data_IF_353235533816
#
_entry.id   IF_353235533816
#
_cell.length_a   1.000
_cell.length_b   1.000
_cell.length_c   1.000
_cell.angle_alpha   90.00
_cell.angle_beta   90.00
_cell.angle_gamma   90.00
#
_symmetry.space_group_name_H-M   'P 1'
#
loop_
_entity.id
_entity.type
_entity.pdbx_description
1 polymer ?
#
# COMPACT_ATOMS: atom_id res chain seq x y z
N UNK A 1 4.86 23.06 31.60
CA UNK A 1 6.42 22.65 30.71
C UNK A 1 7.33 23.33 30.21
N UNK A 2 8.54 22.93 30.62
CA UNK A 2 10.07 23.43 31.07
C UNK A 2 10.92 23.72 29.51
N UNK A 3 11.32 24.49 28.65
CA UNK A 3 11.23 24.57 27.40
C UNK A 3 12.66 23.86 27.57
N UNK A 4 13.55 23.54 28.72
CA UNK A 4 14.73 22.93 28.14
C UNK A 4 14.63 21.56 28.50
N UNK A 5 13.30 20.78 28.98
CA UNK A 5 12.99 19.53 29.02
C UNK A 5 12.61 19.15 27.98
N UNK A 6 12.10 19.79 27.12
CA UNK A 6 11.58 19.39 25.75
C UNK A 6 12.45 19.51 25.03
N UNK A 7 14.05 20.37 24.54
CA UNK A 7 14.90 20.52 24.35
C UNK A 7 15.80 19.37 24.65
N UNK A 8 16.00 18.37 25.58
CA UNK A 8 16.74 17.61 26.05
C UNK A 8 15.86 16.51 25.27
N UNK A 9 14.38 16.64 25.19
CA UNK A 9 14.03 14.93 24.97
C UNK A 9 13.85 15.20 23.33
N UNK A 10 13.93 15.97 22.61
CA UNK A 10 13.95 16.29 21.36
C UNK A 10 15.77 15.87 20.62
N UNK A 11 16.84 16.21 21.40
CA UNK A 11 18.13 15.88 21.24
C UNK A 11 18.28 14.79 21.52
N UNK A 12 17.47 13.77 22.43
CA UNK A 12 17.93 12.35 22.94
C UNK A 12 16.75 11.41 22.01
N UNK A 13 15.85 12.08 21.09
CA UNK A 13 15.06 11.30 20.47
C UNK A 13 15.83 10.95 18.97
N UNK A 14 16.87 11.44 19.05
CA UNK A 14 17.53 11.26 17.65
C UNK A 14 17.42 11.25 15.81
N UNK A 15 15.44 11.36 16.52
CA UNK A 15 14.99 11.19 15.01
C UNK A 15 15.35 12.71 14.10
N UNK A 16 16.04 12.17 12.81
CA UNK A 16 16.08 13.38 11.94
C UNK A 16 14.93 13.55 11.56
N UNK A 17 13.71 14.52 11.78
CA UNK A 17 12.57 14.30 11.39
C UNK A 17 11.95 14.53 9.09
N UNK A 18 13.44 15.92 9.11
CA UNK A 18 13.86 16.03 7.70
C UNK A 18 13.80 14.86 7.18
N UNK A 19 14.74 13.63 7.43
CA UNK A 19 14.49 12.63 6.91
C UNK A 19 13.77 11.76 6.93
N UNK A 20 12.52 11.31 7.81
CA UNK A 20 11.06 11.18 7.63
C UNK A 20 10.28 11.99 7.06
N UNK A 21 10.37 13.36 6.76
CA UNK A 21 9.79 13.97 5.97
C UNK A 21 9.98 13.65 4.25
N UNK A 22 11.57 13.32 4.14
CA UNK A 22 11.75 13.22 2.67
C UNK A 22 11.26 11.66 2.30
N UNK A 23 11.40 10.51 3.47
CA UNK A 23 11.01 8.84 3.17
C UNK A 23 9.37 9.17 2.96
N UNK A 24 8.78 9.66 3.71
CA UNK A 24 7.56 9.73 3.88
C UNK A 24 6.88 10.55 2.60
N UNK A 25 7.46 11.80 2.42
CA UNK A 25 6.73 12.43 0.40
C UNK A 25 7.16 11.19 -0.24
N UNK A 26 8.50 10.32 -0.29
CA UNK A 26 9.39 9.78 -1.69
C UNK A 26 8.35 8.43 -1.70
N UNK A 27 7.63 7.79 0.03
CA UNK A 27 6.43 7.14 -0.43
C UNK A 27 5.40 7.37 -0.86
N UNK A 28 4.71 8.84 -1.03
CA UNK A 28 3.78 9.27 -1.33
C UNK A 28 3.59 9.40 -2.89
N UNK A 29 4.58 9.91 -3.33
CA UNK A 29 5.07 10.13 -4.36
C UNK A 29 5.34 8.30 -5.48
N UNK A 30 5.63 7.68 -4.76
CA UNK A 30 5.64 6.04 -5.49
C UNK A 30 4.29 5.54 -5.14
N UNK A 31 3.56 5.59 -4.11
CA UNK A 31 2.21 5.35 -4.54
C UNK A 31 1.42 6.56 -5.69
N UNK A 32 1.43 7.30 -5.52
CA UNK A 32 0.97 7.95 -7.24
C UNK A 32 1.43 7.37 -8.01
N UNK A 33 2.83 6.75 -8.29
CA UNK A 33 3.11 6.84 -9.17
C UNK A 33 2.59 5.14 -9.90
N UNK A 34 2.15 3.94 -8.23
CA UNK A 34 1.83 2.90 -8.91
C UNK A 34 0.31 3.15 -9.05
N UNK A 35 -0.12 4.17 -8.83
CA UNK A 35 -1.62 4.36 -8.90
C UNK A 35 -2.11 4.37 -10.82
N UNK A 36 -1.05 5.75 -10.99
CA UNK A 36 -1.09 5.91 -12.28
C UNK A 36 -0.80 4.29 -13.56
N UNK A 37 0.70 3.97 -12.93
CA UNK A 37 0.44 2.63 -13.52
C UNK A 37 -0.44 1.71 -13.79
N UNK A 38 -0.99 1.10 -12.76
CA UNK A 38 -2.14 0.56 -12.08
C UNK A 38 -3.08 1.07 -13.26
N UNK A 39 -3.53 2.41 -13.49
CA UNK A 39 -5.07 2.80 -14.11
C UNK A 39 -4.45 2.54 -15.51
N UNK A 40 -3.20 2.76 -16.19
CA UNK A 40 -2.73 2.76 -17.41
C UNK A 40 -2.79 1.44 -17.99
N UNK A 41 -2.38 0.27 -16.91
CA UNK A 41 -2.43 -0.93 -17.41
C UNK A 41 -3.73 -1.33 -17.51
N UNK A 42 -4.88 -1.04 -16.78
CA UNK A 42 -6.21 -1.27 -17.28
C UNK A 42 -6.83 -0.75 -18.12
N UNK A 43 -6.56 0.34 -18.40
CA UNK A 43 -7.06 0.94 -19.30
C UNK A 43 -6.84 0.37 -21.03
N UNK A 44 -4.87 0.12 -20.84
CA UNK A 44 -4.56 -0.67 -21.92
C UNK A 44 -5.47 -1.91 -21.96
N UNK A 45 -5.59 -2.91 -20.80
CA UNK A 45 -6.02 -4.32 -20.91
C UNK A 45 -7.72 -4.28 -21.12
N UNK A 46 -8.28 -3.19 -21.22
CA UNK A 46 -9.62 -2.66 -21.50
C UNK A 46 -9.23 -3.05 -22.64
N UNK A 47 -8.43 -1.58 -23.79
CA UNK A 47 -8.37 -1.78 -24.88
C UNK A 47 -8.30 -2.95 -25.82
N UNK A 48 -7.16 -3.88 -25.45
CA UNK A 48 -6.73 -5.11 -25.54
C UNK A 48 -7.57 -5.79 -25.97
N UNK A 49 -8.63 -5.89 -24.71
CA UNK A 49 -9.98 -6.99 -24.57
C UNK A 49 -9.02 -8.06 -23.78
N UNK A 50 -7.92 -7.77 -22.62
CA UNK A 50 -7.44 -8.69 -22.13
C UNK A 50 -7.79 -8.86 -21.04
N UNK A 51 -7.48 -9.76 -20.27
CA UNK A 51 -7.73 -9.99 -18.69
C UNK A 51 -7.17 -9.11 -18.13
N UNK A 52 -7.69 -8.66 -16.55
CA UNK A 52 -6.64 -7.54 -15.90
C UNK A 52 -6.45 -8.22 -14.65
N UNK A 53 -6.82 -9.85 -14.31
CA UNK A 53 -6.67 -10.09 -13.09
C UNK A 53 -5.46 -10.38 -12.57
N UNK A 54 -4.31 -10.73 -13.29
CA UNK A 54 -2.77 -10.24 -12.63
C UNK A 54 -2.35 -8.91 -11.60
N UNK A 55 -3.09 -8.13 -12.91
CA UNK A 55 -2.77 -6.46 -11.87
C UNK A 55 -3.52 -5.93 -11.15
N UNK A 56 -4.81 -6.33 -10.78
CA UNK A 56 -5.69 -6.38 -9.62
C UNK A 56 -5.29 -7.31 -8.46
N UNK A 57 -4.90 -8.75 -8.89
CA UNK A 57 -4.25 -9.35 -8.01
C UNK A 57 -2.97 -8.81 -7.37
N UNK A 58 -1.94 -7.95 -7.93
CA UNK A 58 -1.33 -7.72 -7.26
C UNK A 58 -0.91 -6.21 -6.85
N UNK A 59 -2.19 -5.31 -7.40
CA UNK A 59 -2.95 -3.86 -6.61
C UNK A 59 -3.22 -4.29 -5.22
N UNK A 60 -4.22 -5.29 -5.11
CA UNK A 60 -5.38 -5.76 -4.08
C UNK A 60 -4.03 -5.97 -3.16
N UNK A 61 -3.34 -6.89 -3.48
CA UNK A 61 -2.35 -7.55 -2.61
C UNK A 61 -1.39 -6.39 -1.83
N UNK A 62 -0.83 -5.52 -2.95
CA UNK A 62 -0.54 -4.62 -2.39
C UNK A 62 -1.22 -2.99 -0.99
N UNK A 63 -2.47 -3.04 -1.13
CA UNK A 63 -3.17 -2.59 -0.71
C UNK A 63 -3.59 -3.81 0.62
N UNK A 64 -3.60 -4.64 0.44
CA UNK A 64 -3.62 -5.53 1.91
C UNK A 64 -3.01 -5.57 2.80
N UNK A 65 -1.90 -5.62 2.08
CA UNK A 65 -0.22 -5.23 2.81
C UNK A 65 -0.12 -3.85 3.89
N UNK A 66 -0.26 -2.42 2.85
CA UNK A 66 -0.77 -1.19 3.35
C UNK A 66 -1.64 -1.48 4.49
N UNK A 67 -3.03 -1.85 4.08
CA UNK A 67 -4.40 -1.97 5.50
C UNK A 67 -3.17 -2.58 7.04
N UNK A 68 -2.52 -4.09 6.47
CA UNK A 68 -2.02 -4.98 7.35
C UNK A 68 -0.78 -4.14 7.96
N UNK A 69 -0.22 -3.02 7.49
CA UNK A 69 0.83 -2.46 8.29
C UNK A 69 0.05 -0.90 8.96
N UNK A 70 -0.55 -0.66 8.44
CA UNK A 70 -1.74 -0.06 9.00
C UNK A 70 -2.09 0.10 10.37
N UNK A 71 -2.86 -1.08 10.21
CA UNK A 71 -3.23 -1.61 11.40
C UNK A 71 -2.54 -1.89 12.80
N UNK A 72 -1.14 -2.44 12.16
CA UNK A 72 -0.07 -2.66 13.14
C UNK A 72 0.63 -1.70 13.86
N UNK A 73 0.66 -0.54 12.95
CA UNK A 73 1.07 0.80 13.80
C UNK A 73 0.06 1.71 14.59
N UNK A 74 -1.25 1.75 14.00
CA UNK A 74 -1.99 2.46 14.51
C UNK A 74 -3.10 1.76 15.37
N UNK A 75 -3.55 -0.17 14.97
CA UNK A 75 -4.44 -0.32 16.08
C UNK A 75 -5.82 -0.82 15.65
N UNK A 76 -6.68 0.12 14.80
CA UNK A 76 -7.46 0.70 14.27
C UNK A 76 -8.14 -0.97 13.69
N UNK A 77 -8.84 -1.92 14.32
CA UNK A 77 -9.56 -2.95 13.68
C UNK A 77 -9.64 -2.66 12.42
N UNK A 78 -10.57 -1.58 12.00
CA UNK A 78 -11.01 -1.38 10.41
C UNK A 78 -10.02 -1.79 9.07
N UNK A 79 -8.91 -1.34 9.80
CA UNK A 79 -7.66 -1.86 8.92
C UNK A 79 -7.45 -3.07 9.14
N UNK A 80 -7.52 -3.90 9.83
CA UNK A 80 -7.51 -5.55 9.53
C UNK A 80 -8.91 -6.00 9.03
N UNK A 81 -9.84 -5.67 8.91
CA UNK A 81 -10.95 -6.14 8.33
C UNK A 81 -10.76 -6.00 6.80
N UNK A 82 -10.26 -4.22 6.49
CA UNK A 82 -9.98 -4.20 5.16
C UNK A 82 -8.90 -5.10 4.24
N UNK A 83 -7.54 -5.29 5.30
CA UNK A 83 -6.57 -6.46 4.76
C UNK A 83 -6.67 -7.50 4.54
N UNK A 84 -8.01 -7.82 5.53
CA UNK A 84 -8.19 -9.12 5.17
C UNK A 84 -9.35 -10.00 3.82
N UNK A 85 -10.13 -8.36 3.81
CA UNK A 85 -10.83 -8.69 2.30
C UNK A 85 -10.38 -8.31 1.04
N UNK A 86 -9.03 -7.33 1.24
CA UNK A 86 -8.17 -7.42 0.05
C UNK A 86 -7.21 -8.24 -0.51
N UNK A 87 -6.67 -9.01 1.03
CA UNK A 87 -6.17 -10.24 0.56
C UNK A 87 -7.07 -11.57 -0.08
N UNK A 88 -8.31 -11.48 0.48
CA UNK A 88 -8.86 -12.33 -0.17
C UNK A 88 -9.23 -12.41 -1.53
N UNK A 89 -9.72 -10.83 -1.84
CA UNK A 89 -9.75 -10.12 -3.35
C UNK A 89 -8.29 -10.56 -4.05
N UNK A 90 -7.47 -10.33 -3.80
CA UNK A 90 -5.75 -10.71 -3.75
C UNK A 90 -6.10 -12.22 -4.24
N UNK A 91 -6.02 -12.99 -3.48
CA UNK A 91 -5.99 -14.85 -4.37
C UNK A 91 -7.41 -14.90 -4.80
N UNK A 92 -8.40 -14.34 -4.73
CA UNK A 92 -9.28 -14.77 -5.70
C UNK A 92 -8.59 -14.34 -6.97
N UNK A 93 -8.26 -13.21 -7.23
CA UNK A 93 -8.03 -12.93 -8.77
C UNK A 93 -6.78 -13.45 -9.31
N UNK A 94 -5.69 -14.06 -8.43
CA UNK A 94 -5.03 -14.28 -8.53
C UNK A 94 -5.26 -16.24 -9.11
N UNK A 95 -6.12 -16.56 -8.65
CA UNK A 95 -6.67 -18.07 -9.32
C UNK A 95 -6.82 -17.98 -10.26
N UNK A 96 -8.42 -16.47 -10.13
CA UNK A 96 -8.48 -16.72 -11.93
C UNK A 96 -7.47 -16.28 -13.11
N UNK A 97 -6.82 -16.05 -12.81
CA UNK A 97 -5.70 -15.53 -13.45
C UNK A 97 -4.87 -16.92 -13.89
N UNK A 98 -4.52 -17.54 -13.18
CA UNK A 98 -3.89 -19.05 -12.72
C UNK A 98 -4.86 -19.69 -13.90
N UNK A 99 -5.67 -20.09 -13.63
CA UNK A 99 -7.32 -20.05 -13.77
C UNK A 99 -6.78 -19.91 -15.51
N UNK A 100 -7.15 -19.00 -15.89
CA UNK A 100 -7.34 -18.11 -17.54
C UNK A 100 -5.53 -18.84 -18.16
N UNK A 101 -4.80 -18.95 -17.50
CA UNK A 101 -3.69 -19.36 -18.26
C UNK A 101 -3.26 -21.28 -18.47
N UNK A 102 -4.16 -21.61 -17.22
CA UNK A 102 -3.81 -23.20 -17.08
C UNK A 102 -4.76 -23.99 -17.87
N UNK A 103 -5.78 -23.48 -18.31
CA UNK A 103 -7.32 -24.13 -18.56
C UNK A 103 -8.62 -24.60 -17.58
#
# INVERSE_FOLDING_TARGET
MDREEILRRSRAEKEDEGNTYLENRGRRAGFYGLCAMYIALLAFNCWAEQPSESVLALFTSYLAAESWGQYRAGGHRVFLILSLLLAGAALLNLAVYVRGILG
#
